data_IF_694672591792
#
_entry.id   IF_694672591792
#
_cell.length_a   1.000
_cell.length_b   1.000
_cell.length_c   1.000
_cell.angle_alpha   90.00
_cell.angle_beta   90.00
_cell.angle_gamma   90.00
#
_symmetry.space_group_name_H-M   'P 1'
#
loop_
_entity.id
_entity.type
_entity.pdbx_description
1 polymer ?
#
# COMPACT_ATOMS: atom_id res chain seq x y z
N UNK A 1 -58.95 -30.55 -3.01
CA UNK A 1 -57.24 -29.71 -2.42
C UNK A 1 -56.58 -29.70 -3.14
N UNK A 2 -56.06 -28.40 -3.75
CA UNK A 2 -54.96 -28.09 -4.17
C UNK A 2 -53.88 -28.11 -3.63
N UNK A 3 -52.76 -28.60 -3.71
CA UNK A 3 -52.07 -28.54 -3.05
C UNK A 3 -50.48 -27.75 -4.13
N UNK A 4 -50.91 -26.42 -3.50
CA UNK A 4 -49.91 -25.33 -4.04
C UNK A 4 -48.53 -25.90 -3.43
N UNK A 5 -47.88 -26.64 -4.04
CA UNK A 5 -46.35 -27.04 -3.79
C UNK A 5 -45.71 -25.48 -3.95
N UNK A 6 -45.67 -24.80 -2.89
CA UNK A 6 -44.49 -23.74 -3.08
C UNK A 6 -43.14 -24.20 -3.69
N UNK A 7 -43.02 -23.20 -4.53
CA UNK A 7 -42.04 -23.60 -5.05
C UNK A 7 -40.82 -22.22 -4.03
N UNK A 8 -40.34 -22.75 -3.13
CA UNK A 8 -39.17 -22.43 -2.22
C UNK A 8 -38.32 -22.11 -3.22
N UNK A 9 -37.92 -21.03 -3.98
CA UNK A 9 -37.40 -20.54 -4.61
C UNK A 9 -35.87 -20.98 -4.15
N UNK A 10 -35.28 -21.99 -4.43
CA UNK A 10 -34.05 -22.13 -4.13
C UNK A 10 -32.96 -21.20 -4.57
N UNK A 11 -32.76 -20.38 -3.96
CA UNK A 11 -31.43 -19.41 -4.23
C UNK A 11 -30.32 -20.13 -5.15
N UNK A 12 -30.08 -20.01 -6.20
CA UNK A 12 -29.16 -21.00 -6.88
C UNK A 12 -28.21 -20.84 -6.37
N UNK A 13 -27.36 -21.97 -6.43
CA UNK A 13 -25.88 -21.81 -5.70
C UNK A 13 -24.81 -20.61 -6.67
N UNK A 14 -25.34 -20.60 -7.88
CA UNK A 14 -24.77 -19.38 -8.74
C UNK A 14 -24.87 -18.07 -8.67
N UNK A 15 -26.49 -17.96 -7.92
CA UNK A 15 -26.86 -16.79 -7.56
C UNK A 15 -25.99 -16.31 -6.59
N UNK A 16 -25.79 -16.81 -5.06
CA UNK A 16 -25.26 -16.85 -4.20
C UNK A 16 -23.70 -16.23 -4.39
N UNK A 17 -23.37 -17.21 -5.12
CA UNK A 17 -21.85 -17.04 -5.95
C UNK A 17 -21.63 -15.31 -6.26
N UNK A 18 -22.75 -15.31 -6.96
CA UNK A 18 -22.77 -13.96 -7.95
C UNK A 18 -22.88 -13.25 -6.78
N UNK A 19 -23.81 -12.94 -6.02
CA UNK A 19 -23.78 -12.12 -5.07
C UNK A 19 -22.85 -11.63 -3.90
N UNK A 20 -21.88 -12.82 -3.54
CA UNK A 20 -20.91 -12.76 -3.20
C UNK A 20 -19.89 -12.22 -3.26
N UNK A 21 -19.95 -12.05 -5.09
CA UNK A 21 -18.71 -11.52 -5.96
C UNK A 21 -18.86 -10.20 -6.21
N UNK A 22 -20.27 -9.42 -5.82
CA UNK A 22 -20.57 -8.24 -5.86
C UNK A 22 -20.39 -7.52 -4.51
N UNK A 23 -20.42 -8.49 -4.05
CA UNK A 23 -20.83 -7.99 -2.68
C UNK A 23 -18.93 -7.47 -2.03
N UNK A 24 -18.08 -8.49 -2.29
CA UNK A 24 -16.74 -8.46 -2.19
C UNK A 24 -16.17 -7.53 -3.35
N UNK A 25 -16.80 -7.17 -4.60
CA UNK A 25 -16.06 -6.04 -5.49
C UNK A 25 -16.28 -4.53 -4.56
N UNK A 26 -17.62 -4.50 -4.40
CA UNK A 26 -18.00 -3.31 -3.61
C UNK A 26 -17.23 -2.95 -2.79
N UNK A 27 -16.94 -4.45 -1.72
CA UNK A 27 -16.20 -3.64 -0.88
C UNK A 27 -14.61 -3.26 -0.92
N UNK A 28 -14.11 -3.87 -1.58
CA UNK A 28 -12.67 -3.50 -2.55
C UNK A 28 -12.47 -2.15 -2.88
N UNK A 29 -13.55 -2.02 -3.60
CA UNK A 29 -13.54 -0.68 -4.18
C UNK A 29 -13.26 0.62 -3.30
N UNK A 30 -14.18 0.37 -2.08
CA UNK A 30 -13.84 1.66 -1.21
C UNK A 30 -12.47 1.02 -0.51
N UNK A 31 -11.95 -0.03 -0.32
CA UNK A 31 -11.21 -0.09 0.53
C UNK A 31 -9.87 0.09 -0.10
N UNK A 32 -9.55 0.15 -1.49
CA UNK A 32 -8.34 0.19 -2.89
C UNK A 32 -8.69 1.95 -2.72
N UNK A 33 -9.78 2.66 -3.05
CA UNK A 33 -9.57 3.79 -3.20
C UNK A 33 -9.24 4.59 -1.72
N UNK A 34 -10.08 3.94 -0.52
CA UNK A 34 -9.08 4.21 0.53
C UNK A 34 -7.52 4.53 0.95
N UNK A 35 -7.08 2.92 0.18
CA UNK A 35 -5.87 3.32 0.61
C UNK A 35 -4.80 3.53 -0.59
N UNK A 36 -5.38 3.80 -1.07
CA UNK A 36 -4.65 4.86 -2.18
C UNK A 36 -4.49 6.26 -2.08
N UNK A 37 -5.88 6.55 -1.32
CA UNK A 37 -5.48 8.02 -0.63
C UNK A 37 -4.89 8.08 0.52
N UNK A 38 -4.75 6.92 1.58
CA UNK A 38 -3.67 6.85 2.77
C UNK A 38 -2.51 7.33 2.04
N UNK A 39 -2.12 6.75 0.72
CA UNK A 39 -0.75 6.35 0.02
C UNK A 39 -0.56 8.11 -0.33
N UNK A 40 -1.45 8.43 -0.19
CA UNK A 40 -0.98 9.84 -0.34
C UNK A 40 -1.20 10.75 0.78
N UNK A 41 -0.09 12.00 0.75
CA UNK A 41 0.50 12.62 2.37
C UNK A 41 -1.39 13.07 2.95
N UNK A 42 -1.09 14.73 1.96
CA UNK A 42 -2.71 15.48 2.38
C UNK A 42 -4.17 14.41 2.60
N UNK A 43 -4.31 13.50 1.30
CA UNK A 43 -5.46 13.30 1.36
C UNK A 43 -5.68 11.63 2.39
N UNK A 44 -4.32 11.47 3.12
CA UNK A 44 -4.51 10.34 4.00
C UNK A 44 -5.60 10.53 5.11
N UNK A 45 -5.79 11.63 5.30
CA UNK A 45 -6.81 11.53 6.19
C UNK A 45 -8.51 11.77 6.00
N UNK A 46 -8.71 11.43 4.61
CA UNK A 46 -9.86 11.37 4.05
C UNK A 46 -9.68 9.97 3.76
N UNK A 47 -8.41 9.33 3.11
CA UNK A 47 -8.56 8.16 2.70
C UNK A 47 -9.23 7.05 3.92
N UNK A 48 -8.90 7.54 5.25
CA UNK A 48 -8.91 6.32 6.23
C UNK A 48 -10.35 6.35 6.52
N UNK A 49 -11.67 7.09 6.46
CA UNK A 49 -13.17 6.60 6.74
C UNK A 49 -13.64 5.95 4.88
N UNK A 50 -12.96 6.52 4.19
CA UNK A 50 -13.12 5.84 2.91
C UNK A 50 -12.92 4.28 2.38
N UNK A 51 -11.47 4.09 3.90
CA UNK A 51 -11.41 2.52 3.36
C UNK A 51 -11.93 1.71 4.78
N UNK A 52 -12.51 2.76 5.67
CA UNK A 52 -13.86 2.01 6.61
C UNK A 52 -14.85 1.72 6.47
N UNK A 53 -15.42 2.38 5.30
CA UNK A 53 -16.42 2.18 5.07
C UNK A 53 -16.53 0.92 3.87
N UNK A 54 -15.09 0.78 3.54
CA UNK A 54 -14.63 -0.62 2.93
C UNK A 54 -15.19 -1.69 3.36
N UNK A 55 -14.23 -1.84 4.53
CA UNK A 55 -14.33 -2.33 5.60
C UNK A 55 -15.65 -3.01 6.58
N UNK A 56 -16.32 -2.31 6.79
CA UNK A 56 -17.56 -2.21 7.26
C UNK A 56 -18.60 -2.96 6.38
N UNK A 57 -18.62 -2.88 5.37
CA UNK A 57 -19.13 -3.60 3.62
C UNK A 57 -18.95 -5.20 4.00
N UNK A 58 -17.27 -5.22 3.77
CA UNK A 58 -17.27 -6.62 4.04
C UNK A 58 -17.39 -7.95 5.14
N UNK A 59 -17.57 -6.39 6.59
CA UNK A 59 -18.25 -7.06 7.80
C UNK A 59 -19.51 -7.54 7.32
N UNK A 60 -20.37 -6.71 6.86
CA UNK A 60 -22.00 -6.91 7.12
C UNK A 60 -21.94 -7.99 5.96
N UNK A 61 -21.03 -8.67 4.47
CA UNK A 61 -21.21 -9.69 3.66
C UNK A 61 -21.27 -10.76 4.28
N UNK A 62 -19.66 -10.59 5.60
CA UNK A 62 -19.63 -11.76 6.09
C UNK A 62 -21.10 -12.26 7.15
N UNK A 63 -21.45 -11.21 7.91
CA UNK A 63 -22.82 -11.54 8.37
C UNK A 63 -24.18 -11.84 7.56
N UNK A 64 -24.14 -11.95 6.10
CA UNK A 64 -25.41 -12.21 5.63
C UNK A 64 -24.52 -13.67 5.09
N UNK A 65 -23.80 -13.97 5.15
CA UNK A 65 -23.49 -15.52 5.30
C UNK A 65 -22.61 -15.49 3.65
N UNK A 66 -22.54 -14.80 2.82
CA UNK A 66 -22.13 -14.23 1.76
C UNK A 66 -20.51 -14.86 1.57
N UNK A 67 -19.93 -15.60 1.02
CA UNK A 67 -18.58 -16.16 0.79
C UNK A 67 -17.17 -14.77 0.13
N UNK A 68 -16.78 -14.72 1.59
CA UNK A 68 -15.67 -13.49 1.37
C UNK A 68 -14.74 -14.29 1.38
N UNK A 69 -13.39 -13.14 0.80
CA UNK A 69 -11.88 -13.84 0.95
C UNK A 69 -11.17 -13.68 2.64
N UNK A 70 -10.54 -14.69 2.59
CA UNK A 70 -9.68 -14.51 4.09
C UNK A 70 -9.72 -13.22 4.82
N UNK A 71 -9.62 -13.09 5.93
CA UNK A 71 -9.34 -11.91 6.16
C UNK A 71 -7.93 -11.76 6.35
N UNK A 72 -6.97 -12.43 7.00
CA UNK A 72 -5.38 -12.84 6.65
C UNK A 72 -5.09 -12.33 5.43
N UNK A 73 -5.50 -12.82 4.03
CA UNK A 73 -5.41 -11.73 3.12
C UNK A 73 -5.37 -10.63 2.63
N UNK A 74 -6.66 -10.75 3.55
CA UNK A 74 -7.27 -9.08 3.35
C UNK A 74 -6.49 -8.07 4.12
N UNK A 75 -5.72 -8.39 4.95
CA UNK A 75 -5.17 -7.59 6.19
C UNK A 75 -3.59 -7.58 5.47
N UNK A 76 -2.40 -8.85 5.28
CA UNK A 76 -1.50 -8.64 4.37
C UNK A 76 -2.03 -7.73 2.74
N UNK A 77 -2.49 -7.76 2.23
CA UNK A 77 -2.66 -7.48 0.57
C UNK A 77 -3.02 -6.06 0.97
N UNK A 78 -3.78 -5.28 1.75
CA UNK A 78 -4.12 -3.77 2.36
C UNK A 78 -2.77 -3.48 2.97
N UNK A 79 -2.36 -4.05 3.00
CA UNK A 79 -1.19 -3.09 4.15
C UNK A 79 0.28 -3.35 3.45
N UNK A 80 0.52 -4.05 2.19
CA UNK A 80 1.25 -3.88 1.03
C UNK A 80 0.54 -2.92 0.31
N UNK A 81 -0.48 -2.90 0.43
CA UNK A 81 -1.25 -1.96 -0.65
C UNK A 81 -0.78 -0.98 -0.93
N UNK A 82 -1.22 -0.83 0.63
CA UNK A 82 -0.96 0.99 1.08
C UNK A 82 0.42 0.88 1.32
N UNK A 83 1.20 0.51 1.70
CA UNK A 83 2.96 0.81 2.39
C UNK A 83 3.24 0.75 -0.09
N UNK A 84 3.07 0.24 -0.97
CA UNK A 84 2.72 0.46 -2.72
C UNK A 84 2.40 1.92 -2.31
N UNK A 85 1.07 1.95 -2.35
CA UNK A 85 0.95 3.43 -2.53
C UNK A 85 1.19 4.23 -1.74
N UNK A 86 2.16 4.35 -0.22
CA UNK A 86 2.76 5.37 -0.04
C UNK A 86 3.75 5.43 -0.98
N UNK A 87 4.87 4.93 -1.20
CA UNK A 87 5.96 5.06 -1.78
C UNK A 87 6.26 5.08 -3.38
N UNK A 88 4.91 4.64 -4.26
CA UNK A 88 4.72 5.03 -5.26
C UNK A 88 4.00 6.84 -5.47
N UNK A 89 2.73 6.98 -5.15
CA UNK A 89 2.06 8.42 -4.75
C UNK A 89 2.92 9.65 -3.90
N UNK A 90 3.45 9.00 -2.43
CA UNK A 90 4.22 9.87 -1.91
C UNK A 90 5.41 10.03 -2.95
N UNK A 91 6.03 9.50 -3.53
CA UNK A 91 7.18 9.89 -3.75
C UNK A 91 6.74 10.19 -5.23
N UNK A 92 6.39 10.28 -5.91
CA UNK A 92 5.87 10.81 -6.61
C UNK A 92 5.62 12.20 -7.20
N UNK A 93 4.84 12.56 -5.62
CA UNK A 93 5.20 14.12 -5.45
C UNK A 93 6.44 14.84 -5.62
N UNK A 94 7.22 14.56 -5.24
CA UNK A 94 9.03 14.54 -5.37
C UNK A 94 9.32 14.69 -6.86
N UNK A 95 9.01 13.65 -7.14
CA UNK A 95 9.38 13.36 -8.36
C UNK A 95 8.87 14.04 -9.50
N UNK A 96 7.16 14.60 -10.04
CA UNK A 96 6.52 15.58 -10.29
C UNK A 96 6.09 16.87 -9.97
N UNK A 97 5.70 17.06 -8.80
CA UNK A 97 4.58 17.80 -8.00
C UNK A 97 5.59 18.75 -7.28
N UNK A 98 7.31 18.02 -7.39
CA UNK A 98 8.48 19.04 -6.64
C UNK A 98 8.42 20.74 -6.17
N UNK A 99 7.74 21.24 -7.44
CA UNK A 99 7.18 22.72 -7.06
C UNK A 99 6.41 23.42 -6.86
N UNK A 100 5.11 22.12 -6.45
CA UNK A 100 3.97 22.60 -5.89
C UNK A 100 3.81 23.18 -4.44
N UNK A 101 3.06 24.23 -3.95
CA UNK A 101 2.90 24.58 -2.43
C UNK A 101 2.56 23.16 -1.34
N UNK A 102 1.81 22.38 -1.75
CA UNK A 102 1.46 21.18 -1.54
C UNK A 102 3.16 20.33 -1.02
N UNK A 103 3.95 20.49 -1.99
CA UNK A 103 4.79 19.42 -1.87
C UNK A 103 6.17 20.08 -1.50
N UNK A 104 6.10 21.43 -1.58
CA UNK A 104 6.94 22.46 -0.61
C UNK A 104 6.71 22.23 0.48
N UNK A 105 5.57 22.27 1.28
CA UNK A 105 5.40 22.90 2.48
C UNK A 105 5.38 21.05 2.98
N UNK A 106 5.03 20.23 2.73
CA UNK A 106 4.66 18.92 3.17
C UNK A 106 6.42 18.01 3.37
N UNK A 107 7.08 18.03 2.21
CA UNK A 107 7.87 17.10 2.17
C UNK A 107 9.22 17.99 2.60
N UNK A 108 9.41 19.56 2.64
CA UNK A 108 10.53 20.07 3.43
C UNK A 108 9.70 20.20 4.97
N UNK A 109 8.67 20.41 5.05
CA UNK A 109 8.24 20.06 6.49
C UNK A 109 8.71 18.83 7.15
N UNK A 110 8.54 17.72 6.60
CA UNK A 110 9.06 16.19 7.28
C UNK A 110 10.63 16.31 7.07
N UNK A 111 10.85 16.63 5.95
CA UNK A 111 12.78 16.59 6.23
C UNK A 111 13.48 17.59 6.93
N UNK A 112 13.14 18.23 7.52
CA UNK A 112 13.39 19.45 8.58
C UNK A 112 13.09 18.91 9.81
N UNK A 113 11.84 17.58 9.85
CA UNK A 113 11.68 17.31 11.16
C UNK A 113 12.34 16.03 11.21
N UNK A 114 12.53 15.12 10.73
CA UNK A 114 12.78 13.81 10.97
C UNK A 114 13.95 13.65 9.50
N UNK A 115 14.22 14.11 8.89
CA UNK A 115 15.23 13.61 7.84
C UNK A 115 15.44 14.59 6.49
N UNK A 116 17.15 15.43 6.60
CA UNK A 116 17.74 16.01 6.09
C UNK A 116 17.98 16.10 4.61
N UNK A 117 18.07 15.09 4.01
CA UNK A 117 17.44 14.82 2.87
C UNK A 117 16.71 15.47 2.06
N UNK A 118 15.40 15.32 2.28
CA UNK A 118 14.26 15.89 1.78
C UNK A 118 14.29 17.33 2.05
N UNK A 119 15.25 18.40 2.60
CA UNK A 119 15.18 19.71 2.55
C UNK A 119 16.56 20.42 1.89
N UNK A 120 17.54 19.21 2.37
CA UNK A 120 19.31 19.90 1.58
C UNK A 120 18.98 19.85 0.05
N UNK A 121 19.85 20.79 -0.43
CA UNK A 121 19.55 21.28 -1.83
C UNK A 121 18.27 20.54 -2.27
N UNK A 122 17.26 21.20 -1.61
CA UNK A 122 15.57 20.65 -2.43
C UNK A 122 15.16 21.90 -3.68
N UNK A 123 14.95 21.14 -4.26
CA UNK A 123 14.80 21.44 -5.99
C UNK A 123 15.93 21.94 -7.02
N UNK A 124 17.34 21.88 -6.51
CA UNK A 124 18.22 22.09 -6.61
C UNK A 124 18.97 21.10 -8.26
N UNK A 125 18.70 20.18 -7.89
CA UNK A 125 18.83 19.17 -9.44
C UNK A 125 17.92 18.96 -10.70
N UNK A 126 18.71 18.82 -11.98
CA UNK A 126 17.63 19.08 -12.98
C UNK A 126 15.83 18.67 -13.34
N UNK A 127 15.83 17.07 -12.40
CA UNK A 127 14.72 16.88 -12.27
C UNK A 127 13.59 17.50 -10.44
N UNK A 128 14.90 18.70 -10.51
CA UNK A 128 13.29 19.27 -9.12
C UNK A 128 13.84 17.79 -7.73
N UNK A 129 12.85 18.02 -7.03
CA UNK A 129 12.53 17.34 -5.87
C UNK A 129 14.00 17.36 -4.34
N UNK A 130 13.67 16.47 -3.55
CA UNK A 130 14.80 15.71 -2.77
C UNK A 130 16.28 15.55 -3.58
N UNK A 131 16.89 16.26 -2.80
CA UNK A 131 18.43 16.32 -3.30
C UNK A 131 19.63 15.72 -2.62
N UNK A 132 19.29 14.77 -1.60
CA UNK A 132 19.97 14.02 -0.70
C UNK A 132 21.08 12.89 -1.02
N UNK A 133 21.48 12.58 -0.93
CA UNK A 133 22.59 11.77 -1.78
C UNK A 133 21.91 10.20 -1.96
N UNK A 134 21.68 10.44 -3.31
CA UNK A 134 21.22 8.89 -3.80
C UNK A 134 19.36 8.53 -3.92
N UNK A 135 19.04 9.58 -3.22
CA UNK A 135 17.43 9.93 -3.23
C UNK A 135 17.12 10.21 -4.26
N UNK A 136 17.66 11.05 -5.18
CA UNK A 136 16.52 11.22 -6.41
C UNK A 136 16.25 9.54 -7.47
N UNK A 137 17.55 9.13 -6.99
CA UNK A 137 17.81 7.98 -8.44
C UNK A 137 17.21 6.26 -7.83
N UNK A 138 16.80 6.60 -6.46
CA UNK A 138 15.81 5.78 -5.85
C UNK A 138 14.56 6.06 -5.78
N UNK A 139 14.32 7.44 -5.99
CA UNK A 139 13.00 7.73 -6.03
C UNK A 139 12.19 7.44 -7.59
N UNK A 140 13.60 8.24 -8.76
CA UNK A 140 12.71 7.77 -9.63
C UNK A 140 12.81 6.39 -10.57
N UNK A 141 14.31 5.33 -9.89
CA UNK A 141 13.60 3.76 -10.13
C UNK A 141 12.61 3.08 -9.73
N UNK A 142 12.11 3.67 -8.76
CA UNK A 142 12.30 2.38 -7.89
C UNK A 142 10.12 3.11 -7.89
N UNK A 143 10.26 3.98 -8.42
CA UNK A 143 8.52 4.62 -8.38
C UNK A 143 8.16 3.48 -9.63
N UNK A 144 8.80 4.01 -10.74
CA UNK A 144 8.94 3.06 -12.02
C UNK A 144 8.76 1.61 -12.22
N UNK A 145 9.27 1.10 -11.53
CA UNK A 145 9.53 -0.20 -11.25
C UNK A 145 8.37 -1.35 -10.06
N UNK A 146 9.76 -0.88 -9.09
CA UNK A 146 8.72 -1.72 -7.79
C UNK A 146 7.89 -1.62 -7.12
N UNK A 147 7.70 -0.21 -6.58
CA UNK A 147 5.93 -0.13 -6.54
C UNK A 147 5.07 -0.16 -6.77
N UNK A 148 4.82 0.41 -8.19
CA UNK A 148 4.02 0.30 -9.50
C UNK A 148 3.58 -1.47 -9.33
N UNK A 149 4.82 -2.52 -9.71
CA UNK A 149 4.71 -3.75 -9.69
C UNK A 149 3.92 -4.15 -8.36
N UNK A 150 4.31 -3.62 -7.26
CA UNK A 150 3.66 -3.96 -5.69
C UNK A 150 2.30 -3.71 -5.21
N UNK A 151 2.44 -2.74 -6.12
CA UNK A 151 0.56 -2.00 -5.93
C UNK A 151 0.01 -3.11 -7.02
N UNK A 152 0.62 -3.45 -8.11
CA UNK A 152 -0.48 -4.24 -9.05
C UNK A 152 -0.38 -5.92 -8.29
N UNK A 153 0.45 -6.43 -7.97
CA UNK A 153 0.88 -7.83 -7.25
C UNK A 153 -0.11 -7.98 -6.32
N UNK A 154 -0.35 -6.66 -4.69
CA UNK A 154 -1.56 -6.75 -3.84
C UNK A 154 -2.42 -6.05 -4.42
N UNK A 155 -2.95 -5.92 -5.51
CA UNK A 155 -4.61 -5.54 -5.94
C UNK A 155 -4.70 -6.79 -6.79
N UNK A 156 -3.49 -7.75 -7.34
CA UNK A 156 -3.77 -9.07 -8.00
C UNK A 156 -4.09 -10.25 -7.01
N UNK A 157 -3.18 -10.36 -5.26
CA UNK A 157 -3.28 -11.08 -4.76
C UNK A 157 -4.95 -10.64 -3.94
N UNK A 158 -5.30 -9.65 -3.72
CA UNK A 158 -6.24 -9.29 -3.02
C UNK A 158 -7.55 -9.73 -3.90
N UNK A 159 -7.72 -9.58 -5.43
CA UNK A 159 -8.17 -10.82 -6.17
C UNK A 159 -8.19 -12.07 -6.18
N UNK A 160 -7.40 -12.77 -5.17
CA UNK A 160 -7.49 -13.98 -5.23
C UNK A 160 -6.54 -14.68 -6.04
N UNK A 161 -5.76 -13.98 -7.08
CA UNK A 161 -5.07 -14.72 -8.32
C UNK A 161 -3.86 -15.14 -7.92
N UNK A 162 -3.76 -16.20 -8.70
CA UNK A 162 -2.09 -16.81 -8.53
C UNK A 162 -0.55 -16.41 -9.05
N UNK A 163 -1.25 -15.32 -9.87
CA UNK A 163 -0.09 -14.20 -10.68
C UNK A 163 0.57 -13.10 -10.04
N UNK A 164 -1.32 -13.19 -8.79
CA UNK A 164 -0.65 -11.71 -7.77
C UNK A 164 0.21 -12.31 -6.92
N UNK A 165 -0.25 -13.44 -6.03
CA UNK A 165 0.48 -14.59 -5.25
C UNK A 165 1.69 -14.31 -5.25
N UNK A 166 2.21 -14.58 -6.63
CA UNK A 166 3.62 -14.74 -6.78
C UNK A 166 4.63 -13.43 -6.93
N UNK A 167 3.66 -12.40 -7.72
CA UNK A 167 4.45 -10.91 -7.76
C UNK A 167 4.36 -10.69 -6.50
N UNK A 168 3.67 -11.21 -5.53
CA UNK A 168 3.80 -10.29 -4.57
C UNK A 168 5.00 -11.47 -3.72
N UNK A 169 5.38 -12.54 -3.55
CA UNK A 169 6.51 -12.67 -2.82
C UNK A 169 7.76 -11.86 -3.86
N UNK A 170 7.83 -11.61 -4.88
CA UNK A 170 8.94 -11.44 -5.54
C UNK A 170 8.96 -9.29 -5.05
N UNK A 171 8.03 -8.65 -5.18
CA UNK A 171 7.89 -7.62 -4.74
C UNK A 171 8.22 -7.33 -3.39
N UNK A 172 7.55 -8.38 -2.41
CA UNK A 172 7.98 -8.22 -0.78
C UNK A 172 9.65 -8.67 -1.12
N UNK A 173 10.37 -9.08 -1.27
CA UNK A 173 11.81 -9.78 -1.35
C UNK A 173 12.62 -8.55 -1.89
N UNK A 174 11.90 -7.51 -3.18
CA UNK A 174 12.75 -6.62 -3.97
C UNK A 174 12.44 -5.61 -3.09
N UNK A 175 11.28 -5.51 -1.99
CA UNK A 175 11.19 -4.60 -0.91
C UNK A 175 12.18 -4.47 0.38
N UNK A 176 12.79 -5.84 0.60
CA UNK A 176 14.06 -6.17 1.80
C UNK A 176 15.11 -5.48 0.96
N UNK A 177 15.60 -5.40 -0.29
CA UNK A 177 16.63 -5.10 -0.68
C UNK A 177 16.30 -3.47 -0.65
N UNK A 178 15.34 -2.84 -0.89
CA UNK A 178 15.18 -1.48 -0.92
C UNK A 178 15.26 -0.78 0.58
N UNK A 179 14.64 -1.68 1.41
CA UNK A 179 15.02 -1.28 2.62
C UNK A 179 16.18 -1.24 3.39
N UNK A 180 16.87 -2.47 2.71
CA UNK A 180 18.29 -2.37 3.38
C UNK A 180 19.03 -1.31 2.74
N UNK A 181 18.99 -1.18 1.53
CA UNK A 181 20.10 0.23 1.05
C UNK A 181 19.10 1.19 1.47
N UNK A 182 18.23 1.61 1.43
CA UNK A 182 17.53 2.91 1.90
C UNK A 182 18.07 2.93 3.56
N UNK A 183 18.05 1.83 4.50
CA UNK A 183 18.93 2.24 5.76
C UNK A 183 20.26 1.89 5.93
N UNK A 184 21.40 1.89 4.68
CA UNK A 184 22.34 1.88 4.34
C UNK A 184 22.75 3.33 3.98
N UNK A 185 21.72 3.78 3.06
CA UNK A 185 21.95 5.25 2.73
C UNK A 185 21.94 6.46 3.64
N UNK A 186 20.41 5.86 5.00
CA UNK A 186 20.66 6.68 6.04
C UNK A 186 21.66 7.16 7.06
N UNK A 187 22.52 5.39 7.27
CA UNK A 187 23.50 5.28 7.90
C UNK A 187 24.68 5.84 7.33
N UNK A 188 25.46 6.03 5.71
CA UNK A 188 26.44 5.87 5.36
C UNK A 188 26.33 7.73 5.38
N UNK A 189 25.13 8.59 5.13
CA UNK A 189 25.02 9.66 5.16
C UNK A 189 24.36 10.32 6.16
N UNK A 190 24.47 10.07 7.67
CA UNK A 190 24.01 10.28 8.59
C UNK A 190 24.39 11.77 9.03
N UNK A 191 25.25 12.11 8.81
CA UNK A 191 25.80 13.25 9.17
C UNK A 191 25.16 14.25 8.24
N UNK A 192 24.32 14.13 6.89
CA UNK A 192 23.58 14.92 5.93
C UNK A 192 22.16 14.78 6.21
N UNK A 193 21.94 13.64 6.23
CA UNK A 193 20.50 13.06 6.81
C UNK A 193 19.90 13.45 8.09
N UNK A 194 20.58 13.77 9.26
CA UNK A 194 20.04 13.92 10.23
C UNK A 194 20.52 15.33 10.91
N UNK A 195 21.17 16.52 10.21
CA UNK A 195 21.98 17.56 10.69
C UNK A 195 20.84 18.65 10.42
N UNK A 196 20.24 18.84 11.92
CA UNK A 196 19.45 19.86 11.85
C UNK A 196 18.16 20.25 12.01
N UNK A 197 18.18 18.46 11.76
CA UNK A 197 16.82 18.21 12.10
C UNK A 197 16.10 18.20 14.13
N UNK A 198 14.82 18.34 13.47
CA UNK A 198 14.22 18.14 14.87
C UNK A 198 14.37 16.71 15.90
N UNK A 199 13.61 15.46 14.92
CA UNK A 199 13.64 14.48 15.54
C UNK A 199 14.06 13.54 14.52
N UNK A 200 15.75 13.26 15.14
CA UNK A 200 16.89 12.76 14.10
C UNK A 200 16.12 11.20 14.38
N UNK A 201 17.34 10.15 14.62
CA UNK A 201 16.93 8.81 14.50
C UNK A 201 15.81 7.84 15.58
N UNK A 202 15.58 9.18 16.39
CA UNK A 202 14.15 8.43 16.77
C UNK A 202 12.97 8.70 15.83
N UNK A 203 12.87 10.46 15.18
CA UNK A 203 11.80 10.53 14.60
C UNK A 203 11.87 10.00 13.16
N UNK A 204 12.74 9.47 12.58
CA UNK A 204 12.69 8.36 11.72
C UNK A 204 12.31 7.16 12.04
N UNK A 205 12.71 6.45 13.15
CA UNK A 205 12.03 5.39 13.01
C UNK A 205 10.93 5.08 13.25
N UNK A 206 10.34 6.29 14.44
CA UNK A 206 8.73 6.16 14.62
C UNK A 206 7.98 6.32 13.66
N UNK A 207 8.53 7.12 12.09
CA UNK A 207 8.12 6.80 11.09
C UNK A 207 8.49 4.87 10.09
N UNK A 208 9.25 5.25 10.19
CA UNK A 208 9.77 4.52 8.63
C UNK A 208 9.65 3.27 9.35
N UNK A 209 9.40 2.61 10.66
CA UNK A 209 9.19 1.27 11.16
C UNK A 209 8.11 0.78 9.88
N UNK A 210 6.89 1.46 9.65
CA UNK A 210 5.87 1.21 8.67
C UNK A 210 6.28 0.50 7.81
N UNK A 211 7.24 0.89 6.93
CA UNK A 211 7.62 0.44 5.93
C UNK A 211 7.97 -1.58 5.69
N UNK A 212 8.25 -1.93 7.04
CA UNK A 212 8.56 -3.22 7.56
C UNK A 212 7.59 -4.12 6.85
N UNK A 213 6.92 -3.75 5.86
CA UNK A 213 5.68 -4.64 5.76
C UNK A 213 6.20 -5.76 4.95
N UNK A 214 7.15 -5.87 3.91
CA UNK A 214 7.62 -7.15 3.72
C UNK A 214 8.46 -7.97 4.19
N UNK A 215 9.18 -8.07 5.38
CA UNK A 215 8.89 -9.07 6.72
C UNK A 215 7.69 -9.41 7.43
N UNK A 216 6.90 -8.52 7.69
CA UNK A 216 5.83 -9.10 7.51
C UNK A 216 4.63 -9.75 6.94
N UNK A 217 5.14 -9.57 5.34
CA UNK A 217 3.64 -10.19 4.61
C UNK A 217 4.66 -12.16 3.67
N UNK A 218 6.33 -11.58 3.96
CA UNK A 218 7.10 -12.79 3.82
C UNK A 218 6.77 -13.96 4.26
N UNK A 219 6.76 -14.14 5.84
CA UNK A 219 6.11 -15.82 5.64
C UNK A 219 4.89 -16.16 5.68
N UNK A 220 3.74 -15.23 5.65
CA UNK A 220 2.62 -15.53 5.48
C UNK A 220 2.70 -16.22 3.97
N UNK A 221 3.38 -15.23 2.77
CA UNK A 221 3.74 -15.59 1.43
C UNK A 221 4.05 -17.06 1.00
N UNK A 222 4.81 -17.47 2.07
CA UNK A 222 5.38 -18.33 1.64
C UNK A 222 5.00 -20.14 2.72
N UNK A 223 3.68 -19.56 3.63
CA UNK A 223 2.98 -20.99 3.81
C UNK A 223 1.98 -20.91 3.67
N UNK A 224 1.61 -20.05 2.84
CA UNK A 224 -0.45 -20.21 1.97
C UNK A 224 0.06 -20.79 1.05
N UNK A 225 -1.07 -22.28 1.04
CA UNK A 225 -1.28 -22.84 0.38
C UNK A 225 -1.67 -22.42 -1.29
N UNK A 226 -1.00 -22.45 -2.32
CA UNK A 226 -1.07 -21.62 -3.81
C UNK A 226 -2.26 -21.96 -4.42
N UNK A 227 -2.80 -22.87 -4.05
CA UNK A 227 -4.16 -23.60 -4.66
C UNK A 227 -5.35 -23.19 -4.30
N UNK A 228 -5.65 -22.00 -3.61
CA UNK A 228 -6.42 -21.34 -2.95
C UNK A 228 -6.69 -20.20 -3.77
N UNK A 229 -5.68 -19.66 -4.78
CA UNK A 229 -5.72 -18.99 -5.58
C UNK A 229 -6.23 -18.86 -7.02
N UNK A 230 -6.79 -18.52 -7.93
CA UNK A 230 -7.47 -18.77 -8.99
C UNK A 230 -6.31 -18.62 -10.00
N UNK A 231 -6.37 -19.17 -11.09
CA UNK A 231 -5.33 -18.59 -12.52
C UNK A 231 -5.82 -17.15 -13.09
#
# INVERSE_FOLDING_TARGET
MTVSAAQASSVGLEDHHDESRRAQRRADKWMIVGAALMGMWAPGLIGFPIFMRGVWLQRQALRAGLSVRPMIVTLIGYLVLIDGMLNSLGWALDLVANHTLINRVLMVGWGNMFDAGYFWHYNELWVGGAAGPGEKAYVAGLILTVFSMRVAAAIGFLQMKRWGHQWMVVTCWMGVVIWSAYVFNMTMFADVRYAGVVFPVIGWWLYDIFYITPFLAIPYLHTVNREIFSD
#
